data_IF_555589499530
#
_entry.id   IF_555589499530
#
_cell.length_a   1.000
_cell.length_b   1.000
_cell.length_c   1.000
_cell.angle_alpha   90.00
_cell.angle_beta   90.00
_cell.angle_gamma   90.00
#
_symmetry.space_group_name_H-M   'P 1'
#
loop_
_entity.id
_entity.type
_entity.pdbx_description
1 polymer ?
#
# COMPACT_ATOMS: atom_id res chain seq x y z
N UNK A 1 -25.48 -2.10 -11.52
CA UNK A 1 -25.81 -1.91 -10.71
C UNK A 1 -24.73 -0.25 -10.54
N UNK A 2 -24.81 0.75 -9.59
CA UNK A 2 -23.86 1.78 -10.29
C UNK A 2 -22.82 1.88 -8.79
N UNK A 3 -21.44 2.17 -8.94
CA UNK A 3 -20.27 1.95 -7.95
C UNK A 3 -21.04 3.25 -7.31
N UNK A 4 -20.75 2.56 -5.47
CA UNK A 4 -20.75 4.00 -4.55
C UNK A 4 -19.50 4.68 -4.32
N UNK A 5 -19.74 5.75 -4.38
CA UNK A 5 -19.41 6.99 -4.45
C UNK A 5 -18.06 6.99 -3.58
N UNK A 6 -18.03 6.28 -2.56
CA UNK A 6 -17.38 5.84 -1.47
C UNK A 6 -16.14 4.43 -2.11
N UNK A 7 -16.41 4.01 -2.56
CA UNK A 7 -15.66 2.33 -3.14
C UNK A 7 -14.41 2.89 -4.00
N UNK A 8 -13.16 2.33 -3.87
CA UNK A 8 -11.96 1.83 -5.22
C UNK A 8 -12.89 1.32 -6.18
N UNK A 9 -11.89 1.45 -7.33
CA UNK A 9 -12.53 0.69 -8.13
C UNK A 9 -12.18 -0.67 -8.43
N UNK A 10 -11.21 -0.92 -7.93
CA UNK A 10 -10.85 -2.36 -7.86
C UNK A 10 -11.36 -3.55 -6.97
N UNK A 11 -12.00 -3.05 -5.68
CA UNK A 11 -13.08 -3.29 -4.95
C UNK A 11 -14.42 -3.32 -5.50
N UNK A 12 -15.16 -3.01 -6.12
CA UNK A 12 -16.07 -2.82 -6.73
C UNK A 12 -15.96 -3.89 -8.29
N UNK A 13 -14.86 -3.62 -8.84
CA UNK A 13 -15.18 -4.85 -10.06
C UNK A 13 -14.95 -6.32 -9.14
N UNK A 14 -14.28 -6.42 -8.02
CA UNK A 14 -14.09 -7.61 -7.51
C UNK A 14 -15.73 -7.99 -6.54
N UNK A 15 -16.32 -7.25 -6.13
CA UNK A 15 -17.43 -7.26 -6.04
C UNK A 15 -18.90 -7.49 -7.13
N UNK A 16 -18.94 -7.25 -8.37
CA UNK A 16 -19.06 -7.57 -9.01
C UNK A 16 -18.79 -8.96 -9.92
N UNK A 17 -17.51 -9.56 -9.60
CA UNK A 17 -17.63 -11.13 -9.98
C UNK A 17 -18.33 -11.59 -9.00
N UNK A 18 -18.28 -11.08 -7.36
CA UNK A 18 -18.88 -11.76 -6.58
C UNK A 18 -20.58 -12.08 -7.08
N UNK A 19 -21.11 -10.93 -7.64
CA UNK A 19 -22.65 -10.82 -8.09
C UNK A 19 -23.17 -11.44 -8.91
N UNK A 20 -22.06 -12.31 -9.64
CA UNK A 20 -22.48 -12.91 -11.01
C UNK A 20 -23.65 -13.45 -10.71
N UNK A 21 -24.53 -13.47 -11.74
CA UNK A 21 -25.70 -14.06 -11.62
C UNK A 21 -26.06 -16.08 -11.66
N UNK A 22 -24.60 -16.02 -12.38
CA UNK A 22 -24.53 -17.96 -12.32
C UNK A 22 -23.77 -17.98 -11.21
N UNK A 23 -23.90 -19.00 -9.82
CA UNK A 23 -23.04 -19.19 -8.87
C UNK A 23 -21.69 -19.61 -9.02
N UNK A 24 -21.55 -20.62 -10.45
CA UNK A 24 -20.51 -21.53 -10.59
C UNK A 24 -19.63 -20.56 -11.57
N UNK A 25 -19.83 -19.08 -11.60
CA UNK A 25 -18.72 -18.06 -12.94
C UNK A 25 -18.05 -16.84 -11.61
N UNK A 26 -19.11 -17.37 -10.17
CA UNK A 26 -18.35 -16.31 -8.88
C UNK A 26 -17.30 -16.75 -8.91
N UNK A 27 -16.22 -15.82 -8.25
CA UNK A 27 -14.74 -16.13 -7.47
C UNK A 27 -14.84 -17.18 -6.25
N UNK A 28 -14.13 -17.88 -6.34
CA UNK A 28 -13.91 -18.73 -5.23
C UNK A 28 -13.38 -17.91 -3.93
N UNK A 29 -13.69 -18.02 -2.85
CA UNK A 29 -13.28 -17.48 -1.71
C UNK A 29 -12.03 -17.39 -1.72
N UNK A 30 -11.16 -18.53 -1.69
CA UNK A 30 -9.84 -18.62 -1.92
C UNK A 30 -9.28 -17.56 -2.78
N UNK A 31 -9.58 -17.46 -4.04
CA UNK A 31 -9.62 -16.11 -4.84
C UNK A 31 -9.44 -15.07 -4.45
N UNK A 32 -10.85 -14.88 -3.52
CA UNK A 32 -10.74 -13.45 -2.81
C UNK A 32 -10.01 -13.32 -1.57
N UNK A 33 -9.70 -13.77 -0.96
CA UNK A 33 -8.73 -13.81 -0.18
C UNK A 33 -7.19 -13.63 -0.82
N UNK A 34 -7.05 -14.39 -1.94
CA UNK A 34 -5.23 -13.70 -2.29
C UNK A 34 -5.54 -12.53 -3.04
N UNK A 35 -6.76 -12.29 -3.68
CA UNK A 35 -7.18 -10.74 -4.48
C UNK A 35 -6.88 -9.14 -3.63
N UNK A 36 -7.94 -9.69 -2.71
CA UNK A 36 -8.07 -8.53 -1.93
C UNK A 36 -6.45 -7.73 -1.29
N UNK A 37 -5.45 -8.45 -0.83
CA UNK A 37 -4.42 -7.67 -0.34
C UNK A 37 -3.80 -7.01 -1.60
N UNK A 38 -3.58 -7.81 -2.77
CA UNK A 38 -3.48 -6.69 -4.23
C UNK A 38 -3.85 -5.79 -4.55
N UNK A 39 -5.64 -5.51 -4.26
CA UNK A 39 -6.14 -4.82 -4.47
C UNK A 39 -6.56 -3.16 -3.23
N UNK A 40 -5.85 -3.75 -2.05
CA UNK A 40 -6.07 -2.71 -0.90
C UNK A 40 -5.61 -1.42 -1.57
N UNK A 41 -6.29 -0.18 -1.72
CA UNK A 41 -6.41 1.43 -1.79
C UNK A 41 -5.61 1.61 -0.57
N UNK A 42 -4.73 2.45 -1.42
CA UNK A 42 -3.23 3.36 -0.68
C UNK A 42 -3.92 4.17 0.42
N UNK A 43 -3.33 3.71 1.95
CA UNK A 43 -3.45 4.84 2.63
C UNK A 43 -2.54 6.02 2.85
N UNK A 44 -2.88 7.17 2.94
CA UNK A 44 -2.02 8.43 2.69
C UNK A 44 -2.25 9.44 4.93
N UNK A 45 -1.52 9.76 5.06
CA UNK A 45 -1.26 11.09 5.94
C UNK A 45 -1.19 11.96 6.04
N UNK A 46 -2.23 13.32 6.24
CA UNK A 46 -1.59 14.68 5.75
C UNK A 46 -0.51 14.85 7.05
N UNK A 47 0.56 15.88 5.94
CA UNK A 47 1.22 16.52 6.35
C UNK A 47 0.94 18.35 6.94
N UNK A 48 -0.50 18.32 6.48
CA UNK A 48 -1.04 19.53 6.46
C UNK A 48 -2.40 19.76 6.90
N UNK A 49 -3.40 20.85 6.90
CA UNK A 49 -4.27 21.05 7.37
C UNK A 49 -4.63 21.66 6.17
N UNK A 50 -6.08 21.01 5.51
CA UNK A 50 -7.16 21.71 4.75
C UNK A 50 -8.72 21.78 5.26
N UNK A 51 -8.61 22.90 5.13
CA UNK A 51 -9.50 24.09 5.58
C UNK A 51 -10.51 24.86 4.67
N UNK A 52 -10.64 25.18 3.46
CA UNK A 52 -10.73 26.02 2.51
C UNK A 52 -11.64 26.08 2.32
N UNK A 53 -12.74 25.66 2.90
CA UNK A 53 -14.17 25.56 3.03
C UNK A 53 -14.83 25.18 1.42
N UNK A 54 -14.07 24.84 0.60
CA UNK A 54 -14.71 24.37 -0.80
C UNK A 54 -15.06 23.49 -0.67
N UNK A 55 -16.70 23.11 -1.43
CA UNK A 55 -17.74 21.72 -1.27
C UNK A 55 -16.90 20.45 -1.86
N UNK A 56 -15.89 20.68 -2.70
CA UNK A 56 -15.46 19.29 -3.16
C UNK A 56 -14.23 19.27 -3.10
N UNK A 57 -13.71 20.03 -2.09
CA UNK A 57 -12.59 19.36 -1.57
C UNK A 57 -12.65 18.70 0.24
N UNK A 58 -11.87 18.10 0.04
CA UNK A 58 -11.80 17.06 1.79
C UNK A 58 -10.92 17.71 2.64
N UNK A 59 -11.87 18.21 3.31
CA UNK A 59 -11.57 19.27 4.76
C UNK A 59 -10.47 18.06 5.58
N UNK A 60 -9.35 18.47 6.62
CA UNK A 60 -8.88 17.92 6.92
C UNK A 60 -7.92 18.47 8.03
N UNK A 61 -7.51 17.83 8.89
CA UNK A 61 -6.52 18.02 9.83
C UNK A 61 -4.97 17.67 9.49
N UNK A 62 -4.28 17.84 9.53
CA UNK A 62 -3.06 17.56 10.43
C UNK A 62 -2.79 16.34 10.71
N UNK A 63 -1.84 14.96 10.15
CA UNK A 63 -1.75 13.72 10.99
C UNK A 63 -3.23 13.05 11.01
N UNK A 64 -4.14 13.26 9.63
CA UNK A 64 -5.15 12.18 9.39
C UNK A 64 -4.89 11.52 8.46
N UNK A 65 -5.72 10.00 8.42
CA UNK A 65 -5.70 9.29 7.50
C UNK A 65 -6.36 9.73 6.74
N UNK A 66 -6.10 9.65 5.31
CA UNK A 66 -6.92 9.19 3.93
C UNK A 66 -6.58 7.75 2.81
N UNK A 67 -7.76 7.82 2.84
CA UNK A 67 -7.53 6.23 2.09
C UNK A 67 -8.15 6.57 0.57
N UNK A 68 -7.13 6.57 0.00
CA UNK A 68 -7.20 6.51 -1.62
C UNK A 68 -8.14 6.39 -2.86
N UNK A 69 -9.05 7.01 -3.22
CA UNK A 69 -10.23 6.41 -3.86
C UNK A 69 -9.98 6.80 -5.79
N UNK A 70 -9.39 7.34 -5.90
CA UNK A 70 -8.70 7.83 -7.51
C UNK A 70 -8.05 8.73 -7.06
N UNK A 71 -6.62 8.38 -8.45
CA UNK A 71 -5.52 9.12 -8.28
C UNK A 71 -5.91 10.14 -9.83
N UNK A 72 -6.58 9.75 -10.60
CA UNK A 72 -7.00 10.73 -11.63
C UNK A 72 -8.64 10.90 -11.82
N UNK A 73 -9.02 11.75 -10.99
CA UNK A 73 -10.53 11.79 -11.13
C UNK A 73 -10.49 12.71 -12.26
N UNK A 74 -11.87 11.84 -12.75
CA UNK A 74 -12.41 12.63 -14.55
C UNK A 74 -12.73 14.54 -14.30
N UNK A 75 -13.12 15.00 -12.97
CA UNK A 75 -12.87 16.42 -13.03
C UNK A 75 -11.98 17.31 -12.81
N UNK A 76 -10.57 16.41 -12.25
CA UNK A 76 -9.07 17.38 -12.63
C UNK A 76 -8.72 16.48 -13.21
N UNK A 77 -8.20 15.81 -14.12
CA UNK A 77 -7.57 14.92 -14.92
C UNK A 77 -5.88 15.28 -14.93
N UNK A 78 -5.30 16.36 -14.27
CA UNK A 78 -4.13 17.28 -14.72
C UNK A 78 -3.08 15.97 -13.52
N UNK A 79 -4.20 15.27 -12.60
CA UNK A 79 -3.27 14.86 -11.45
C UNK A 79 -3.30 15.46 -10.21
N UNK A 80 -3.46 17.11 -10.06
CA UNK A 80 -2.91 18.08 -9.29
C UNK A 80 -3.92 17.47 -8.50
N UNK A 81 -5.61 16.86 -8.57
CA UNK A 81 -6.21 16.55 -7.24
C UNK A 81 -6.10 15.16 -7.42
N UNK A 82 -6.41 14.21 -6.51
CA UNK A 82 -6.92 13.18 -6.15
C UNK A 82 -7.82 13.30 -5.12
N UNK A 83 -8.64 12.15 -5.85
CA UNK A 83 -9.64 11.76 -4.73
C UNK A 83 -9.83 10.60 -3.41
N UNK A 84 -10.12 11.32 -2.52
CA UNK A 84 -9.99 10.71 -1.31
C UNK A 84 -11.25 10.21 -0.22
N UNK A 85 -11.24 9.11 0.91
CA UNK A 85 -12.15 8.82 2.15
C UNK A 85 -11.47 9.11 3.30
N UNK A 86 -12.38 9.92 3.99
CA UNK A 86 -11.56 9.64 5.46
C UNK A 86 -13.02 8.52 6.32
N UNK A 87 -12.04 8.66 7.68
CA UNK A 87 -13.41 7.85 8.89
C UNK A 87 -14.20 8.35 9.15
N UNK A 88 -14.47 9.44 8.92
CA UNK A 88 -15.26 10.68 9.25
C UNK A 88 -16.77 10.64 8.28
N UNK A 89 -16.40 9.69 7.23
CA UNK A 89 -17.43 9.36 6.10
C UNK A 89 -17.54 10.43 5.06
N UNK A 90 -16.78 11.79 5.04
CA UNK A 90 -16.09 12.09 3.95
C UNK A 90 -15.83 11.57 3.17
N UNK A 91 -15.79 12.55 1.68
CA UNK A 91 -15.16 11.78 0.73
C UNK A 91 -15.09 13.62 -0.24
N UNK A 92 -13.88 13.30 -0.82
CA UNK A 92 -13.64 14.79 -1.54
C UNK A 92 -12.38 14.82 -2.45
N UNK A 93 -11.60 16.09 -2.78
CA UNK A 93 -10.50 15.96 -3.30
C UNK A 93 -9.25 16.35 -2.58
N UNK A 94 -8.18 16.20 -2.90
CA UNK A 94 -7.11 16.58 -1.33
C UNK A 94 -6.09 17.07 -2.66
N UNK A 95 -4.88 17.27 -2.26
CA UNK A 95 -3.67 17.61 -3.02
C UNK A 95 -2.60 16.31 -2.67
N UNK A 96 -2.24 15.23 -3.35
CA UNK A 96 -1.38 14.37 -2.86
C UNK A 96 0.08 15.05 -2.48
N UNK A 97 0.49 16.18 -2.54
CA UNK A 97 1.65 16.86 -2.10
C UNK A 97 1.29 16.77 -0.85
N UNK A 98 0.27 17.15 0.15
CA UNK A 98 0.11 17.63 1.04
C UNK A 98 -0.13 16.04 1.92
N UNK A 99 0.22 15.28 1.25
CA UNK A 99 -0.19 14.06 2.44
C UNK A 99 1.33 12.54 1.61
N UNK A 100 1.92 12.33 2.56
CA UNK A 100 2.91 10.92 2.97
C UNK A 100 1.64 9.32 2.61
N UNK A 101 2.62 8.33 2.46
CA UNK A 101 2.22 7.01 2.04
C UNK A 101 2.37 6.61 4.00
N UNK A 102 0.98 5.91 4.67
CA UNK A 102 1.03 5.40 5.53
C UNK A 102 1.90 4.71 5.83
N UNK A 103 3.21 4.54 6.44
CA UNK A 103 4.18 3.16 6.31
C UNK A 103 3.65 2.30 7.51
N UNK A 104 3.43 0.72 8.07
CA UNK A 104 2.87 -0.09 8.32
C UNK A 104 4.29 -0.40 9.37
N UNK A 105 4.91 0.36 10.11
CA UNK A 105 5.95 0.02 10.83
C UNK A 105 4.70 -0.49 11.95
N UNK A 106 5.02 -1.56 12.34
CA UNK A 106 4.59 -2.26 13.32
C UNK A 106 4.86 -1.49 14.59
N UNK A 107 3.91 -0.19 14.80
CA UNK A 107 3.53 0.66 16.18
C UNK A 107 2.27 -0.20 16.92
N UNK A 108 2.49 -0.85 18.14
CA UNK A 108 1.13 -1.12 18.64
C UNK A 108 0.66 -0.03 19.22
N UNK A 109 -0.69 0.71 18.32
CA UNK A 109 -1.29 1.25 19.00
C UNK A 109 -2.09 2.60 18.03
N UNK A 110 -2.49 1.94 16.75
CA UNK A 110 -4.14 2.72 17.00
C UNK A 110 -4.99 2.28 15.73
N UNK A 111 -6.09 2.41 15.92
CA UNK A 111 -7.75 1.76 15.31
C UNK A 111 -7.92 1.05 13.96
N UNK A 112 -6.81 2.07 13.17
CA UNK A 112 -7.00 1.83 11.73
C UNK A 112 -6.71 0.21 11.62
N UNK A 113 -5.73 -0.18 12.37
CA UNK A 113 -4.92 -1.57 12.03
C UNK A 113 -5.91 -2.60 11.91
N UNK A 114 -7.78 -2.51 12.51
CA UNK A 114 -7.98 -3.93 12.13
C UNK A 114 -8.51 -4.41 11.38
N UNK A 115 -8.37 -3.62 10.41
CA UNK A 115 -9.36 -4.14 8.37
C UNK A 115 -7.64 -4.75 7.98
N UNK A 116 -6.58 -3.67 8.40
CA UNK A 116 -5.55 -3.74 7.44
C UNK A 116 -4.41 -5.47 8.02
N UNK A 117 -4.49 -5.00 9.25
CA UNK A 117 -3.58 -6.17 10.03
C UNK A 117 -3.89 -7.56 9.81
N UNK A 118 -5.30 -7.89 9.48
CA UNK A 118 -6.35 -9.12 9.33
C UNK A 118 -5.77 -9.61 8.22
N UNK A 119 -5.19 -8.93 7.11
CA UNK A 119 -4.46 -9.79 5.91
C UNK A 119 -3.63 -9.48 5.83
N UNK A 120 -2.50 -8.73 6.53
CA UNK A 120 -1.17 -9.41 6.14
C UNK A 120 -0.81 -10.61 7.36
N UNK A 121 -1.52 -11.03 8.24
CA UNK A 121 -1.56 -12.86 8.60
C UNK A 121 -1.88 -13.76 7.73
N UNK A 122 -2.54 -13.19 6.28
CA UNK A 122 -2.70 -14.34 5.13
C UNK A 122 -1.55 -14.43 4.19
N UNK A 123 -1.05 -13.03 4.47
CA UNK A 123 0.22 -12.80 3.23
C UNK A 123 1.63 -14.06 3.95
N UNK A 124 1.71 -13.97 5.63
CA UNK A 124 2.37 -15.24 5.98
C UNK A 124 1.76 -16.47 6.28
N UNK A 125 0.92 -17.05 5.93
CA UNK A 125 -0.03 -18.58 6.07
C UNK A 125 0.77 -19.67 4.70
N UNK A 126 2.13 -19.35 5.17
CA UNK A 126 3.09 -20.62 5.07
C UNK A 126 1.83 -22.09 5.39
N UNK A 127 1.75 -22.74 4.15
CA UNK A 127 0.67 -23.67 3.66
C UNK A 127 1.97 -24.59 4.46
N UNK A 128 2.38 -25.02 5.89
CA UNK A 128 2.47 -26.26 6.20
C UNK A 128 1.54 -27.06 6.29
N UNK A 129 1.37 -27.98 4.72
CA UNK A 129 0.86 -29.15 4.73
C UNK A 129 1.68 -30.26 5.30
N UNK A 130 1.38 -31.02 6.22
CA UNK A 130 2.26 -32.34 6.88
C UNK A 130 2.35 -33.12 5.60
N UNK A 131 3.72 -33.04 5.37
CA UNK A 131 3.87 -34.96 5.21
C UNK A 131 5.19 -35.11 5.75
N UNK A 132 4.60 -36.31 7.22
CA UNK A 132 5.87 -36.74 7.74
C UNK A 132 6.46 -37.90 6.79
N UNK A 133 7.51 -37.77 6.08
CA UNK A 133 8.44 -38.97 5.87
C UNK A 133 9.64 -38.86 6.69
N UNK A 134 10.33 -39.71 7.14
CA UNK A 134 11.31 -40.43 7.94
C UNK A 134 12.36 -40.46 7.00
N UNK A 135 12.95 -40.27 6.98
CA UNK A 135 14.92 -40.95 6.30
C UNK A 135 15.60 -40.22 6.41
N UNK A 136 16.75 -40.29 8.00
CA UNK A 136 17.98 -39.80 8.06
C UNK A 136 18.37 -39.99 7.22
N UNK A 137 19.02 -38.97 6.47
CA UNK A 137 20.24 -39.36 5.67
C UNK A 137 21.41 -38.08 6.03
N UNK A 138 22.44 -38.59 6.96
CA UNK A 138 23.67 -38.02 7.18
C UNK A 138 24.27 -37.55 5.98
N UNK A 139 23.92 -36.15 5.38
CA UNK A 139 25.11 -35.97 4.52
C UNK A 139 24.70 -34.05 4.45
N UNK A 140 25.61 -33.71 4.76
CA UNK A 140 26.06 -31.94 5.06
C UNK A 140 25.96 -31.80 4.02
N UNK A 141 25.12 -30.95 3.44
CA UNK A 141 24.91 -29.46 2.33
C UNK A 141 25.06 -28.52 3.44
N UNK A 142 26.71 -28.49 3.41
CA UNK A 142 27.26 -27.26 3.21
C UNK A 142 26.38 -26.37 2.79
N UNK A 143 25.27 -25.70 3.16
CA UNK A 143 25.03 -24.41 2.42
C UNK A 143 26.01 -23.57 1.64
N UNK A 144 25.76 -23.45 0.33
CA UNK A 144 26.81 -22.73 -0.57
C UNK A 144 26.19 -21.37 0.24
N UNK A 145 27.65 -20.70 0.56
CA UNK A 145 27.74 -19.81 1.33
C UNK A 145 27.27 -18.57 0.01
N UNK A 146 26.45 -18.35 -0.01
CA UNK A 146 26.81 -16.65 -1.53
C UNK A 146 27.71 -16.29 -0.85
N UNK A 147 28.72 -15.62 -1.30
CA UNK A 147 29.80 -14.81 -0.55
C UNK A 147 29.01 -13.54 -0.24
N UNK A 148 30.06 -12.88 1.25
CA UNK A 148 29.78 -11.72 1.57
C UNK A 148 29.77 -10.58 0.81
N UNK A 149 28.99 -9.72 0.65
CA UNK A 149 28.84 -8.77 0.09
C UNK A 149 30.59 -8.36 -0.75
N UNK A 150 30.93 -7.68 -1.60
CA UNK A 150 32.27 -7.71 -2.04
C UNK A 150 32.07 -6.75 -2.07
N UNK A 151 33.00 -5.35 -1.84
CA UNK A 151 33.10 -4.00 -2.24
C UNK A 151 32.00 -3.18 -1.56
N UNK A 152 31.65 -2.17 -1.54
CA UNK A 152 31.39 -0.73 -0.89
C UNK A 152 29.66 -0.97 -1.57
N UNK A 153 29.06 -1.48 -1.08
CA UNK A 153 27.53 -1.93 -1.53
C UNK A 153 26.39 -0.85 -0.86
N UNK A 154 25.83 -0.14 -1.47
CA UNK A 154 24.80 0.89 -0.84
C UNK A 154 23.57 0.60 -1.62
N UNK A 155 22.60 1.04 -0.54
CA UNK A 155 21.51 0.99 -1.11
C UNK A 155 20.77 1.85 -1.84
N UNK A 156 20.30 1.67 -3.30
CA UNK A 156 20.11 3.06 -4.12
C UNK A 156 18.48 1.97 -4.37
N UNK A 157 17.61 3.50 -4.54
CA UNK A 157 16.32 3.69 -4.67
C UNK A 157 15.79 4.51 -5.10
N UNK A 158 14.75 4.63 -6.18
CA UNK A 158 13.73 5.83 -6.67
C UNK A 158 12.63 6.40 -5.32
N UNK A 159 12.36 7.53 -4.94
CA UNK A 159 12.48 8.12 -3.81
C UNK A 159 11.49 9.14 -4.50
N UNK A 160 9.99 9.73 -3.58
CA UNK A 160 9.04 10.92 -4.42
C UNK A 160 7.73 10.12 -4.81
N UNK A 161 7.11 11.01 -4.43
CA UNK A 161 5.75 10.51 -5.03
C UNK A 161 5.67 10.22 -6.58
N UNK A 162 6.42 10.76 -7.62
CA UNK A 162 6.25 10.52 -8.87
C UNK A 162 7.28 9.56 -9.39
N UNK A 163 8.76 9.45 -8.03
CA UNK A 163 8.98 8.05 -8.28
C UNK A 163 10.94 8.82 -9.20
N UNK A 164 10.76 10.03 -9.54
CA UNK A 164 11.47 10.89 -10.63
C UNK A 164 12.55 10.92 -9.86
N UNK A 165 12.88 10.89 -8.34
CA UNK A 165 14.64 10.86 -7.76
C UNK A 165 14.88 9.72 -7.26
N UNK A 166 16.02 9.52 -7.99
CA UNK A 166 16.86 8.44 -7.59
C UNK A 166 17.99 8.96 -6.52
N UNK A 167 18.13 7.91 -5.57
CA UNK A 167 19.15 8.40 -4.37
C UNK A 167 19.85 6.80 -3.60
N UNK A 168 20.88 7.16 -2.71
CA UNK A 168 21.60 6.64 -2.00
C UNK A 168 20.21 6.37 -0.83
N UNK A 169 19.86 5.83 -0.23
CA UNK A 169 18.99 5.10 0.61
C UNK A 169 19.78 4.82 2.03
N UNK A 170 20.39 5.62 2.95
CA UNK A 170 21.30 5.37 3.83
C UNK A 170 20.73 5.47 5.07
N UNK A 171 20.65 4.44 6.38
CA UNK A 171 20.23 4.17 7.16
C UNK A 171 21.00 4.67 8.44
N UNK A 172 20.61 5.80 8.62
CA UNK A 172 21.60 6.34 9.96
C UNK A 172 20.51 6.27 11.21
N UNK A 173 21.18 5.84 12.64
CA UNK A 173 20.52 5.24 13.45
C UNK A 173 19.34 6.35 13.88
N UNK A 174 19.62 7.66 13.54
CA UNK A 174 17.98 8.43 13.25
C UNK A 174 18.21 9.51 12.31
N UNK A 175 17.30 9.28 11.93
CA UNK A 175 16.74 9.89 10.50
C UNK A 175 17.46 8.88 9.25
N UNK A 176 16.28 8.56 7.75
CA UNK A 176 16.36 8.64 6.86
C UNK A 176 17.24 9.36 5.81
N UNK A 177 18.23 10.17 5.61
CA UNK A 177 18.85 10.81 5.13
C UNK A 177 18.99 10.57 3.16
N UNK A 178 17.87 11.34 2.23
CA UNK A 178 18.57 10.51 1.16
C UNK A 178 19.30 11.98 0.82
N UNK A 179 20.24 11.74 0.17
CA UNK A 179 21.57 12.43 -0.65
C UNK A 179 20.71 12.26 -2.05
N UNK A 180 20.37 13.71 -2.60
CA UNK A 180 20.08 13.83 -4.24
C UNK A 180 22.16 14.34 -4.60
N UNK A 181 22.02 13.14 -5.71
CA UNK A 181 23.12 13.18 -6.64
C UNK A 181 21.97 13.60 -7.86
N UNK A 182 22.48 15.25 -8.21
CA UNK A 182 21.65 15.77 -9.54
C UNK A 182 22.83 15.23 -10.41
N UNK A 183 22.69 14.01 -11.74
CA UNK A 183 23.27 14.16 -13.07
C UNK A 183 23.07 15.34 -13.23
N UNK A 184 24.31 16.56 -13.54
CA UNK A 184 24.09 16.93 -14.48
C UNK A 184 24.73 16.29 -16.07
N UNK A 185 23.59 16.72 -16.82
CA UNK A 185 24.23 16.44 -18.06
C UNK A 185 25.21 17.30 -18.78
#
# INVERSE_FOLDING_TARGET
>A
MECPDACPREFYELMMQCWTHKPEERPSFTYIVRKLPEIMPQCLVTVASCCDGITDHLQYLKNETIIVLDKCPSTYPDGYFWRGYMRNGRTGLFRPEETVAKLAIELPNSKCDQYLSSVSFLAHSKTSLHDKEKTQDKNSRKKLLISEPQGDVHHTCHVGVDGTTFGLLQFGKNEVSVKSSTAAH
#
